data_IF_981396341758
#
_entry.id   IF_981396341758
#
_cell.length_a   1.000
_cell.length_b   1.000
_cell.length_c   1.000
_cell.angle_alpha   90.00
_cell.angle_beta   90.00
_cell.angle_gamma   90.00
#
_symmetry.space_group_name_H-M   'P 1'
#
loop_
_entity.id
_entity.type
_entity.pdbx_description
1 polymer ?
#
# COMPACT_ATOMS: atom_id res chain seq x y z
N UNK A 1 16.88 18.89 -25.20
CA UNK A 1 16.93 17.55 -23.82
C UNK A 1 15.66 17.67 -23.65
N UNK A 2 14.74 16.80 -23.16
CA UNK A 2 13.25 17.05 -22.83
C UNK A 2 12.91 17.09 -21.26
N UNK A 3 12.41 18.21 -21.13
CA UNK A 3 12.59 18.01 -19.38
C UNK A 3 12.08 17.20 -18.77
N UNK A 4 12.55 16.59 -17.86
CA UNK A 4 11.97 15.44 -16.84
C UNK A 4 10.87 15.70 -16.38
N UNK A 5 10.30 14.43 -16.76
CA UNK A 5 8.52 14.95 -15.59
C UNK A 5 8.61 14.21 -13.96
N UNK A 6 8.05 15.87 -13.07
CA UNK A 6 8.12 15.16 -12.26
C UNK A 6 6.94 14.60 -11.76
N UNK A 7 6.73 12.71 -11.24
CA UNK A 7 5.36 12.03 -11.20
C UNK A 7 5.52 11.98 -9.06
N UNK A 8 4.15 12.47 -8.91
CA UNK A 8 4.46 12.25 -7.22
C UNK A 8 3.85 10.63 -7.15
N UNK A 9 4.33 10.00 -6.34
CA UNK A 9 3.70 8.70 -5.75
C UNK A 9 3.63 8.52 -4.52
N UNK A 10 2.31 8.66 -4.22
CA UNK A 10 1.35 8.64 -2.41
C UNK A 10 1.08 7.63 -2.41
N UNK A 11 1.44 6.41 -1.39
CA UNK A 11 0.55 5.58 -1.47
C UNK A 11 -0.10 5.81 0.28
N UNK A 12 -1.25 5.15 0.55
CA UNK A 12 -1.79 5.04 1.67
C UNK A 12 -1.10 4.27 2.38
N UNK A 13 -0.70 4.97 4.40
CA UNK A 13 -0.01 4.24 5.01
C UNK A 13 -1.28 3.31 6.09
N UNK A 14 -1.35 2.26 5.33
CA UNK A 14 -2.25 1.33 6.20
C UNK A 14 -1.64 0.04 5.79
N UNK A 15 -0.88 -0.14 6.12
CA UNK A 15 -0.23 -1.40 6.34
C UNK A 15 0.82 -1.54 4.72
N UNK A 16 1.51 -2.30 5.25
CA UNK A 16 3.16 -2.27 3.77
C UNK A 16 2.46 -2.53 2.68
N UNK A 17 1.50 -2.91 2.26
CA UNK A 17 0.55 -3.25 1.26
C UNK A 17 0.79 -2.38 0.27
N UNK A 18 0.40 -1.11 0.52
CA UNK A 18 0.26 0.01 -0.40
C UNK A 18 1.70 0.66 -0.91
N UNK A 19 2.48 1.01 -0.05
CA UNK A 19 3.68 0.75 -0.23
C UNK A 19 4.69 -0.25 -1.32
N UNK A 20 4.43 -1.45 -1.08
CA UNK A 20 5.05 -2.43 -1.92
C UNK A 20 4.68 -2.37 -2.69
N UNK A 21 3.19 -2.02 -2.99
CA UNK A 21 3.11 -2.19 -4.49
C UNK A 21 3.21 -0.79 -5.39
N UNK A 22 3.56 0.22 -4.69
CA UNK A 22 4.06 1.34 -5.53
C UNK A 22 5.69 1.09 -5.94
N UNK A 23 6.54 0.02 -5.16
CA UNK A 23 7.91 -0.16 -5.94
C UNK A 23 7.88 -0.20 -7.32
N UNK A 24 7.21 -1.17 -8.07
CA UNK A 24 7.38 -1.86 -9.22
C UNK A 24 6.95 -0.50 -10.14
N UNK A 25 5.77 0.33 -10.27
CA UNK A 25 5.34 2.08 -10.32
C UNK A 25 6.70 2.40 -10.45
N UNK A 26 7.44 2.96 -9.35
CA UNK A 26 8.36 4.08 -9.30
C UNK A 26 9.96 3.14 -9.94
N UNK A 27 10.16 2.06 -9.93
CA UNK A 27 11.05 1.24 -10.43
C UNK A 27 10.67 1.97 -12.38
N UNK A 28 9.65 1.42 -12.37
CA UNK A 28 9.23 1.90 -14.27
C UNK A 28 9.07 3.53 -14.42
N UNK A 29 8.96 3.88 -13.34
CA UNK A 29 9.24 6.13 -13.82
C UNK A 29 10.51 5.80 -13.89
N UNK A 30 11.48 4.94 -12.82
CA UNK A 30 12.61 5.75 -12.76
C UNK A 30 13.62 5.40 -14.40
N UNK A 31 13.09 4.08 -15.16
CA UNK A 31 13.60 3.56 -16.06
C UNK A 31 12.62 4.82 -17.59
N UNK A 32 12.05 4.65 -16.80
CA UNK A 32 11.27 6.07 -18.14
C UNK A 32 12.13 7.27 -18.06
N UNK A 33 13.11 7.52 -16.90
CA UNK A 33 13.93 8.62 -16.48
C UNK A 33 12.86 10.16 -16.13
N UNK A 34 11.77 9.37 -15.48
CA UNK A 34 11.14 10.57 -14.70
C UNK A 34 12.03 10.74 -13.27
N UNK A 35 11.56 11.84 -12.95
CA UNK A 35 11.48 12.19 -11.61
C UNK A 35 10.39 11.53 -10.49
N UNK A 36 11.09 11.07 -9.43
CA UNK A 36 9.72 10.94 -8.60
C UNK A 36 9.62 11.59 -7.21
N UNK A 37 9.08 12.10 -6.66
CA UNK A 37 8.55 12.27 -5.41
C UNK A 37 7.48 11.17 -4.53
N UNK A 38 8.56 10.53 -3.61
CA UNK A 38 7.33 9.89 -2.46
C UNK A 38 6.71 10.89 -1.52
N UNK A 39 5.55 10.80 -1.86
CA UNK A 39 4.23 11.19 -0.67
C UNK A 39 3.89 10.71 -0.06
N UNK A 40 4.13 10.39 1.55
CA UNK A 40 3.59 8.88 2.14
C UNK A 40 3.96 9.27 3.76
N UNK A 41 3.64 8.82 4.72
CA UNK A 41 3.82 8.99 5.98
C UNK A 41 3.79 7.75 7.10
N UNK A 42 4.55 7.57 7.84
CA UNK A 42 4.52 6.89 8.90
C UNK A 42 5.64 5.60 8.22
N UNK A 43 4.93 4.45 8.16
CA UNK A 43 5.69 3.45 8.06
C UNK A 43 6.01 3.05 6.60
N UNK A 44 4.50 3.56 5.75
CA UNK A 44 4.74 3.64 4.02
C UNK A 44 6.10 4.42 3.66
N UNK A 45 5.88 5.75 4.11
CA UNK A 45 7.08 6.47 3.68
C UNK A 45 8.82 6.15 4.55
N UNK A 46 8.64 5.44 5.77
CA UNK A 46 10.30 4.98 5.89
C UNK A 46 10.62 3.48 4.81
N UNK A 47 9.91 3.15 4.77
CA UNK A 47 9.96 1.51 3.82
C UNK A 47 10.15 2.41 2.05
N UNK A 48 9.70 2.84 1.87
CA UNK A 48 9.98 3.45 0.20
C UNK A 48 11.64 4.46 0.66
N UNK A 49 11.40 5.14 1.72
CA UNK A 49 13.28 5.63 2.21
C UNK A 49 14.03 4.50 1.76
N UNK A 50 13.83 3.29 2.07
CA UNK A 50 15.32 2.42 2.28
C UNK A 50 14.77 1.71 1.38
N UNK A 51 13.57 1.40 0.26
CA UNK A 51 13.87 1.07 -1.22
C UNK A 51 14.63 1.95 -1.68
N UNK A 52 14.38 3.18 -1.84
CA UNK A 52 14.66 4.07 -2.67
C UNK A 52 15.46 5.48 -2.03
N UNK A 53 16.31 4.88 -1.39
CA UNK A 53 17.23 6.23 -0.37
C UNK A 53 17.89 7.50 -1.27
N UNK A 54 18.01 7.16 -2.47
CA UNK A 54 18.32 8.70 -3.63
C UNK A 54 16.65 9.41 -3.88
N UNK A 55 15.89 9.14 -3.72
CA UNK A 55 14.81 9.67 -3.94
C UNK A 55 14.54 10.76 -3.26
N UNK A 56 14.13 11.97 -3.54
CA UNK A 56 13.65 12.67 -2.61
C UNK A 56 11.87 11.82 -1.66
N UNK A 57 11.68 12.90 -0.74
CA UNK A 57 10.61 12.38 -0.17
C UNK A 57 9.57 13.75 0.74
N UNK A 58 8.28 13.34 0.87
CA UNK A 58 7.64 14.60 1.58
C UNK A 58 6.50 14.06 2.79
N UNK A 59 6.49 14.59 3.37
CA UNK A 59 5.45 13.76 4.48
C UNK A 59 3.98 14.51 3.75
N UNK A 60 3.01 13.57 3.62
CA UNK A 60 1.56 13.87 3.32
C UNK A 60 0.95 12.96 4.24
N UNK A 61 0.40 14.09 5.57
CA UNK A 61 -0.26 12.87 6.30
C UNK A 61 -1.50 12.16 6.28
N UNK A 62 -1.38 11.25 6.97
CA UNK A 62 -2.67 10.40 7.20
C UNK A 62 -3.63 9.81 7.88
N UNK A 63 -4.98 9.91 7.51
CA UNK A 63 -5.95 9.22 8.59
C UNK A 63 -5.46 7.75 9.45
N UNK A 64 -5.38 8.59 10.65
CA UNK A 64 -4.86 7.62 11.30
C UNK A 64 -6.41 6.89 12.11
N UNK A 65 -6.29 5.62 11.38
CA UNK A 65 -7.99 4.74 11.46
C UNK A 65 -7.12 4.03 12.61
N UNK A 66 -8.04 3.99 13.69
CA UNK A 66 -8.05 3.17 14.91
C UNK A 66 -9.13 1.70 15.05
N UNK A 67 -8.92 0.73 14.73
CA UNK A 67 -10.36 -0.05 15.07
C UNK A 67 -10.53 -0.78 16.23
N UNK A 68 -12.06 -0.66 16.55
CA UNK A 68 -12.47 -0.95 17.84
C UNK A 68 -12.25 -2.23 18.14
N UNK A 69 -12.03 -2.29 19.62
CA UNK A 69 -11.53 -4.01 20.04
C UNK A 69 -12.09 -5.05 19.71
N UNK A 70 -13.91 -4.86 19.95
CA UNK A 70 -15.13 -5.30 19.92
C UNK A 70 -16.13 -4.40 19.25
N UNK A 71 -17.02 -5.34 18.39
CA UNK A 71 -18.48 -5.12 18.19
C UNK A 71 -18.46 -3.15 17.49
N UNK A 72 -19.34 -3.34 17.17
CA UNK A 72 -20.24 -1.81 17.01
C UNK A 72 -18.88 -1.36 15.76
N UNK A 73 -19.02 -2.06 14.92
CA UNK A 73 -18.11 -1.90 13.57
C UNK A 73 -18.79 -0.39 12.38
N UNK A 74 -19.81 -0.77 12.94
CA UNK A 74 -21.14 0.11 11.54
C UNK A 74 -21.18 1.49 12.26
N UNK A 75 -21.55 1.17 13.48
CA UNK A 75 -21.21 2.86 14.25
C UNK A 75 -20.14 3.45 14.08
N UNK A 76 -18.96 2.67 14.37
CA UNK A 76 -17.58 3.24 14.62
C UNK A 76 -17.10 3.84 12.82
N UNK A 77 -17.95 3.16 12.53
CA UNK A 77 -17.27 3.55 10.72
C UNK A 77 -18.49 4.74 10.77
N UNK A 78 -19.35 4.42 10.92
CA UNK A 78 -20.40 5.87 10.19
C UNK A 78 -20.03 7.04 10.92
N UNK A 79 -19.62 7.36 12.24
CA UNK A 79 -19.45 8.60 12.95
C UNK A 79 -18.49 8.71 12.29
N UNK A 80 -17.12 8.37 11.51
CA UNK A 80 -16.35 8.65 10.73
C UNK A 80 -15.74 9.51 9.29
N UNK A 81 -17.24 9.16 9.12
CA UNK A 81 -17.23 9.45 7.47
C UNK A 81 -16.86 11.22 7.35
N UNK A 82 -17.64 11.89 8.94
CA UNK A 82 -17.45 13.44 8.31
C UNK A 82 -15.82 13.52 8.16
N UNK A 83 -14.86 13.11 9.15
CA UNK A 83 -13.78 13.11 9.31
C UNK A 83 -12.81 12.65 8.42
N UNK A 84 -13.28 11.35 7.49
CA UNK A 84 -13.01 10.79 6.10
C UNK A 84 -12.87 11.79 5.17
N UNK A 85 -14.51 12.64 5.16
CA UNK A 85 -14.39 13.81 4.34
C UNK A 85 -13.56 14.91 4.29
N UNK A 86 -13.60 15.22 5.57
CA UNK A 86 -12.25 16.69 6.03
C UNK A 86 -10.87 15.86 5.77
N UNK A 87 -10.43 14.59 5.69
CA UNK A 87 -9.21 14.55 5.57
C UNK A 87 -8.96 14.87 4.23
N UNK A 88 -10.15 13.74 2.99
CA UNK A 88 -9.84 14.24 1.57
C UNK A 88 -9.75 15.70 0.96
N UNK A 89 -10.42 16.63 1.79
CA UNK A 89 -10.59 17.66 1.44
C UNK A 89 -9.08 18.38 2.15
N UNK A 90 -8.44 18.23 3.13
CA UNK A 90 -7.43 19.02 3.74
C UNK A 90 -6.17 18.23 2.77
N UNK A 91 -6.14 16.85 2.24
CA UNK A 91 -5.18 16.29 1.11
C UNK A 91 -5.05 17.14 0.08
N UNK A 92 -6.39 17.58 -0.78
CA UNK A 92 -6.42 17.82 -2.01
C UNK A 92 -5.87 19.65 -1.81
N UNK A 93 -6.33 20.29 -0.56
CA UNK A 93 -5.75 21.66 -0.35
C UNK A 93 -4.00 21.05 -0.44
N UNK A 94 -3.65 20.41 0.97
CA UNK A 94 -1.98 20.32 0.27
C UNK A 94 -1.26 20.00 -1.00
N UNK A 95 -1.95 19.13 -1.78
CA UNK A 95 -1.73 19.02 -2.67
C UNK A 95 -1.44 20.64 -3.64
N UNK A 96 -2.17 21.31 -3.42
CA UNK A 96 -2.00 22.60 -4.53
C UNK A 96 -0.51 22.98 -4.05
N UNK A 97 0.14 23.61 -3.15
CA UNK A 97 1.24 23.72 -2.52
C UNK A 97 2.20 22.55 -2.97
N UNK A 98 2.33 20.97 -3.00
CA UNK A 98 3.05 20.38 -3.52
C UNK A 98 3.32 20.38 -4.87
N UNK A 99 1.89 20.59 -5.49
CA UNK A 99 2.57 20.96 -6.92
C UNK A 99 3.69 21.76 -7.51
N UNK A 100 3.52 23.04 -6.73
CA UNK A 100 3.90 24.47 -6.65
C UNK A 100 5.14 24.29 -6.50
N UNK A 101 5.65 23.78 -4.95
CA UNK A 101 6.89 23.72 -4.48
C UNK A 101 7.69 22.49 -5.35
N UNK A 102 7.19 21.64 -5.75
CA UNK A 102 7.77 20.27 -6.34
C UNK A 102 7.71 20.31 -7.68
N UNK A 103 7.04 21.51 -8.39
CA UNK A 103 6.79 21.54 -9.65
C UNK A 103 6.21 20.17 -10.54
N UNK A 104 5.34 19.22 -9.87
CA UNK A 104 4.86 18.25 -10.16
C UNK A 104 3.91 18.53 -11.69
N UNK A 105 4.29 17.27 -12.42
CA UNK A 105 3.59 17.05 -13.83
C UNK A 105 2.63 16.13 -13.60
N UNK A 106 2.59 15.30 -12.79
CA UNK A 106 1.85 13.42 -12.71
C UNK A 106 1.44 13.34 -11.33
N UNK A 107 0.22 13.02 -11.05
CA UNK A 107 0.33 12.04 -9.63
C UNK A 107 -0.22 10.90 -9.70
N UNK A 108 0.52 10.10 -8.98
CA UNK A 108 -0.01 8.77 -8.90
C UNK A 108 -0.37 8.15 -7.42
N UNK A 109 -1.76 8.41 -7.04
CA UNK A 109 -2.01 8.13 -5.64
C UNK A 109 -2.90 6.72 -5.38
N UNK A 110 -2.12 5.94 -4.25
CA UNK A 110 -2.91 4.80 -3.46
C UNK A 110 -3.66 4.94 -2.58
N UNK A 111 -4.72 4.73 -2.64
CA UNK A 111 -6.03 4.93 -1.73
C UNK A 111 -6.31 5.89 -1.68
N UNK A 112 -5.70 7.31 -1.75
CA UNK A 112 -5.68 8.41 -1.11
C UNK A 112 -6.55 9.51 -2.21
N UNK A 113 -8.09 9.36 -1.42
CA UNK A 113 -8.77 10.02 -2.62
C UNK A 113 -9.07 11.40 -2.60
N UNK A 114 -7.86 12.14 -2.31
CA UNK A 114 -7.81 13.27 -2.11
C UNK A 114 -6.85 14.24 -3.13
N UNK A 115 -6.05 13.17 -3.38
CA UNK A 115 -4.60 13.51 -4.37
C UNK A 115 -5.11 13.44 -6.01
N UNK A 116 -6.23 14.50 -6.51
CA UNK A 116 -6.14 14.75 -7.53
C UNK A 116 -6.19 16.09 -7.86
N UNK A 117 -6.10 16.52 -9.21
CA UNK A 117 -5.90 17.82 -9.46
C UNK A 117 -6.50 18.11 -10.97
N UNK A 118 -6.84 19.55 -11.35
CA UNK A 118 -7.92 19.55 -12.60
C UNK A 118 -7.25 19.54 -13.93
N UNK A 119 -5.76 19.91 -13.79
CA UNK A 119 -4.75 20.57 -14.67
C UNK A 119 -3.50 19.43 -14.45
N UNK A 120 -3.23 18.29 -14.32
CA UNK A 120 -2.24 17.71 -14.37
C UNK A 120 -2.76 15.92 -13.85
N UNK A 121 -2.14 15.55 -14.84
CA UNK A 121 -2.57 13.74 -14.47
C UNK A 121 -2.71 13.06 -13.46
N UNK A 122 -3.66 12.51 -13.11
CA UNK A 122 -3.66 11.87 -11.18
C UNK A 122 -4.82 10.73 -11.50
N UNK A 123 -3.97 9.58 -11.30
CA UNK A 123 -4.37 8.22 -11.38
C UNK A 123 -4.78 7.51 -9.92
N UNK A 124 -5.34 6.93 -9.22
CA UNK A 124 -5.68 6.57 -8.31
C UNK A 124 -5.60 5.05 -8.47
N UNK A 125 -4.98 4.63 -7.56
CA UNK A 125 -4.43 3.16 -7.73
C UNK A 125 -5.64 2.44 -6.40
N UNK A 126 -6.69 1.83 -6.70
CA UNK A 126 -7.61 0.91 -6.01
C UNK A 126 -7.71 -0.73 -6.65
N UNK A 127 -8.18 -1.08 -5.43
CA UNK A 127 -9.07 -2.18 -5.92
C UNK A 127 -10.35 -2.68 -4.89
N UNK A 128 -10.40 -1.51 -4.58
CA UNK A 128 -12.14 -0.85 -3.48
C UNK A 128 -13.21 -0.42 -4.10
N UNK A 129 -13.23 -0.92 -5.32
CA UNK A 129 -14.64 -0.06 -6.34
C UNK A 129 -16.04 -0.52 -6.17
N UNK A 130 -15.63 -1.61 -5.52
CA UNK A 130 -17.29 -2.18 -4.65
C UNK A 130 -16.83 -2.49 -3.27
N UNK A 131 -16.79 -1.77 -2.35
CA UNK A 131 -16.85 -2.06 -1.22
C UNK A 131 -18.05 -2.77 -0.18
N UNK A 132 -18.01 -3.87 0.18
CA UNK A 132 -19.21 -4.70 0.64
C UNK A 132 -19.34 -4.31 2.46
N UNK A 133 -20.27 -3.87 2.27
CA UNK A 133 -20.79 -3.36 3.94
C UNK A 133 -22.75 -4.04 3.89
N UNK A 134 -22.21 -4.08 5.14
CA UNK A 134 -23.76 -4.63 5.54
C UNK A 134 -25.07 -4.24 5.82
N UNK A 135 -24.68 -2.37 5.28
CA UNK A 135 -25.81 -1.60 5.12
C UNK A 135 -25.55 -0.36 4.39
N UNK A 136 -26.43 0.43 3.44
CA UNK A 136 -26.10 1.35 3.06
C UNK A 136 -25.14 0.99 1.53
N UNK A 137 -24.77 -0.18 0.88
CA UNK A 137 -24.37 -0.55 0.18
C UNK A 137 -23.90 0.34 -1.30
N UNK A 138 -25.02 0.44 -1.41
CA UNK A 138 -25.42 1.43 -2.65
C UNK A 138 -25.14 2.86 -2.51
N UNK A 139 -25.04 3.42 -1.32
CA UNK A 139 -24.58 5.01 -0.75
C UNK A 139 -23.28 4.51 -0.92
N UNK A 140 -22.66 3.76 -0.14
CA UNK A 140 -20.89 3.61 -0.27
C UNK A 140 -19.83 3.49 -1.77
N UNK A 141 -21.11 2.69 -3.01
CA UNK A 141 -20.48 2.76 -3.75
C UNK A 141 -20.81 3.99 -4.85
N UNK A 142 -21.66 4.64 -4.58
CA UNK A 142 -21.80 5.68 -4.76
C UNK A 142 -20.55 6.83 -4.99
N UNK A 143 -20.61 6.87 -3.55
CA UNK A 143 -19.40 7.71 -2.92
C UNK A 143 -18.31 7.45 -3.72
N UNK A 144 -17.49 6.13 -3.46
CA UNK A 144 -16.43 5.60 -4.46
C UNK A 144 -17.10 5.95 -5.42
N UNK A 145 -17.09 5.68 -6.57
CA UNK A 145 -17.71 6.03 -7.95
C UNK A 145 -17.76 7.51 -8.06
N UNK A 146 -18.06 8.33 -7.01
CA UNK A 146 -18.29 9.98 -7.19
C UNK A 146 -16.20 10.32 -7.06
N UNK A 147 -15.99 9.39 -6.07
CA UNK A 147 -14.59 10.11 -5.62
C UNK A 147 -13.48 9.38 -6.81
N UNK A 148 -13.77 7.88 -7.59
CA UNK A 148 -12.91 7.61 -8.42
C UNK A 148 -12.93 8.46 -9.85
N UNK A 149 -14.24 8.92 -9.79
CA UNK A 149 -14.15 10.36 -11.25
C UNK A 149 -13.44 11.02 -11.12
N UNK A 150 -12.75 11.93 -10.09
CA UNK A 150 -11.88 13.25 -9.97
C UNK A 150 -10.97 12.39 -10.51
N UNK A 151 -10.51 11.07 -11.03
CA UNK A 151 -9.18 11.00 -11.16
C UNK A 151 -9.26 10.95 -13.00
N UNK A 152 -8.12 11.04 -13.39
CA UNK A 152 -8.28 10.71 -14.93
C UNK A 152 -8.48 9.23 -15.25
N UNK A 153 -7.82 8.22 -14.77
CA UNK A 153 -8.17 7.32 -14.50
C UNK A 153 -8.02 6.49 -12.95
N UNK A 154 -8.54 4.88 -13.02
CA UNK A 154 -8.42 4.48 -12.10
C UNK A 154 -7.58 2.59 -12.24
N UNK A 155 -6.48 2.82 -11.71
CA UNK A 155 -5.80 1.73 -11.59
C UNK A 155 -6.13 0.72 -10.92
N UNK A 156 -6.72 -0.61 -11.59
CA UNK A 156 -6.74 -2.11 -10.14
C UNK A 156 -5.49 -2.60 -10.97
N UNK A 157 -4.97 -3.60 -9.28
CA UNK A 157 -3.55 -3.81 -9.40
C UNK A 157 -4.35 -5.50 -9.64
N UNK A 158 -4.50 -5.27 -10.74
CA UNK A 158 -5.43 -7.23 -10.43
C UNK A 158 -5.92 -7.49 -12.29
N UNK A 159 -6.51 -8.57 -12.61
CA UNK A 159 -6.67 -8.68 -13.98
C UNK A 159 -7.70 -8.74 -13.92
N UNK A 160 -8.61 -8.29 -15.38
CA UNK A 160 -10.19 -8.38 -15.72
C UNK A 160 -10.48 -9.61 -16.12
N UNK A 161 -9.95 -11.12 -15.95
CA UNK A 161 -10.76 -11.86 -16.40
C UNK A 161 -11.30 -12.88 -15.31
N UNK A 162 -11.79 -13.92 -14.94
CA UNK A 162 -12.20 -14.58 -13.95
C UNK A 162 -11.19 -14.82 -12.91
N UNK A 163 -10.06 -15.30 -13.43
CA UNK A 163 -8.57 -15.51 -12.41
C UNK A 163 -8.67 -14.37 -11.60
N UNK A 164 -9.35 -13.46 -11.39
CA UNK A 164 -8.77 -12.10 -10.61
C UNK A 164 -8.52 -12.86 -9.04
N UNK A 165 -8.04 -11.52 -8.15
CA UNK A 165 -7.44 -11.49 -7.08
C UNK A 165 -8.35 -10.87 -5.90
N UNK A 166 -8.72 -9.93 -6.98
CA UNK A 166 -9.85 -9.32 -5.68
C UNK A 166 -11.45 -9.55 -5.88
N UNK A 167 -11.82 -10.04 -6.21
CA UNK A 167 -13.33 -11.06 -6.44
C UNK A 167 -14.10 -9.73 -6.78
N UNK A 168 -15.67 -9.69 -5.76
CA UNK A 168 -16.34 -8.59 -6.05
C UNK A 168 -15.91 -7.31 -5.69
N UNK A 169 -14.82 -6.84 -4.80
CA UNK A 169 -14.43 -5.40 -4.70
C UNK A 169 -13.79 -4.67 -6.14
N UNK A 170 -13.43 -5.33 -7.11
CA UNK A 170 -13.72 -4.84 -8.01
C UNK A 170 -14.07 -5.24 -9.31
N UNK A 171 -15.05 -6.58 -9.38
CA UNK A 171 -15.60 -7.16 -10.03
C UNK A 171 -17.15 -7.02 -10.44
N UNK A 172 -17.67 -6.08 -9.20
CA UNK A 172 -18.99 -5.79 -9.04
C UNK A 172 -19.91 -5.32 -9.72
N UNK A 173 -20.56 -4.85 -10.90
CA UNK A 173 -20.90 -4.24 -11.32
C UNK A 173 -20.78 -3.37 -12.67
N UNK A 174 -20.89 -2.34 -12.65
CA UNK A 174 -21.05 -1.72 -14.04
C UNK A 174 -19.46 -0.72 -13.42
N UNK A 175 -18.47 -0.53 -14.45
CA UNK A 175 -16.69 -0.38 -14.31
C UNK A 175 -16.86 0.54 -15.41
N UNK A 176 -16.62 2.32 -14.70
CA UNK A 176 -16.49 3.44 -15.70
C UNK A 176 -15.47 3.16 -16.46
N UNK A 177 -15.04 3.55 -17.85
CA UNK A 177 -14.59 3.64 -18.55
C UNK A 177 -13.08 4.05 -17.92
N UNK A 178 -12.65 4.90 -16.75
CA UNK A 178 -11.61 5.66 -16.75
C UNK A 178 -11.22 4.55 -15.92
N UNK A 179 -11.43 3.33 -15.66
CA UNK A 179 -10.76 1.85 -14.77
C UNK A 179 -9.92 1.49 -15.84
N UNK A 180 -9.27 1.36 -15.43
CA UNK A 180 -8.12 0.21 -16.53
C UNK A 180 -7.52 -1.01 -14.98
N UNK A 181 -7.64 -2.34 -15.55
CA UNK A 181 -6.68 -3.42 -14.76
C UNK A 181 -5.79 -3.62 -15.43
N UNK A 182 -4.18 -3.32 -14.67
CA UNK A 182 -2.81 -3.38 -15.09
C UNK A 182 -2.60 -4.20 -14.27
N UNK A 183 -3.06 -5.80 -13.99
CA UNK A 183 -2.07 -6.68 -13.68
C UNK A 183 -1.55 -6.77 -12.05
N UNK A 184 -1.24 -7.96 -11.59
CA UNK A 184 -0.89 -7.79 -10.12
C UNK A 184 0.71 -7.18 -10.36
N UNK A 185 0.51 -6.06 -9.06
CA UNK A 185 1.76 -5.42 -8.71
C UNK A 185 2.76 -6.00 -7.91
N UNK A 186 3.87 -6.47 -8.60
CA UNK A 186 4.79 -7.34 -7.42
C UNK A 186 5.85 -6.37 -7.28
N UNK A 187 6.48 -6.20 -5.92
CA UNK A 187 7.77 -5.48 -5.35
C UNK A 187 8.93 -6.94 -6.06
N UNK A 188 9.03 -8.26 -5.95
CA UNK A 188 10.01 -8.81 -6.92
C UNK A 188 10.24 -8.81 -7.82
N UNK A 189 11.35 -9.41 -8.61
CA UNK A 189 11.89 -9.09 -9.76
C UNK A 189 12.04 -10.51 -10.13
N UNK A 190 11.72 -10.90 -11.37
CA UNK A 190 12.20 -12.53 -11.75
C UNK A 190 13.14 -12.88 -12.04
N UNK A 191 14.43 -11.99 -11.72
CA UNK A 191 15.73 -12.41 -11.90
C UNK A 191 17.17 -13.20 -10.62
N UNK A 192 16.09 -13.95 -9.63
CA UNK A 192 16.65 -14.20 -8.76
C UNK A 192 16.29 -15.82 -8.27
N UNK A 193 16.58 -16.47 -10.02
CA UNK A 193 15.85 -17.69 -9.31
C UNK A 193 16.87 -18.90 -8.81
N UNK A 194 18.29 -18.68 -8.62
CA UNK A 194 19.31 -19.26 -7.66
C UNK A 194 19.67 -19.58 -6.06
N UNK A 195 18.63 -19.63 -5.12
CA UNK A 195 18.95 -19.87 -4.38
C UNK A 195 17.94 -21.26 -3.08
N UNK A 196 18.74 -21.95 -3.32
CA UNK A 196 17.77 -23.28 -2.22
C UNK A 196 17.68 -22.64 -0.70
N UNK A 197 16.03 -22.40 -0.46
CA UNK A 197 15.80 -21.85 0.77
C UNK A 197 16.67 -22.52 2.21
N UNK A 198 16.95 -21.74 2.92
CA UNK A 198 17.66 -22.84 4.21
C UNK A 198 15.92 -22.99 5.20
N UNK A 199 15.15 -21.92 5.18
CA UNK A 199 14.05 -21.97 6.17
C UNK A 199 12.77 -22.78 4.87
N UNK A 200 12.47 -23.64 6.15
CA UNK A 200 10.79 -24.36 5.98
C UNK A 200 9.58 -23.85 6.19
N UNK A 201 10.00 -22.82 6.92
CA UNK A 201 8.55 -21.89 6.73
C UNK A 201 9.03 -20.47 6.94
N UNK A 202 8.16 -19.86 6.37
CA UNK A 202 8.25 -18.12 6.49
C UNK A 202 6.69 -17.48 6.62
N UNK A 203 6.43 -16.77 7.89
CA UNK A 203 5.78 -16.05 8.03
C UNK A 203 6.02 -14.12 7.78
N UNK A 204 5.48 -13.98 7.12
CA UNK A 204 5.05 -12.69 6.79
C UNK A 204 3.48 -11.58 7.38
N UNK A 205 4.07 -10.88 8.45
CA UNK A 205 3.07 -9.92 8.68
C UNK A 205 2.77 -8.55 8.16
N UNK A 206 1.92 -8.37 7.73
CA UNK A 206 1.26 -6.81 7.40
C UNK A 206 -0.10 -6.73 8.64
N UNK A 207 -0.45 -5.13 8.24
CA UNK A 207 -1.79 -4.89 8.77
C UNK A 207 -1.11 -4.04 10.02
N UNK A 208 -2.55 -3.27 9.96
CA UNK A 208 -2.75 -2.41 11.12
C UNK A 208 -2.95 -2.68 12.44
N UNK A 209 -2.42 -2.22 13.70
CA UNK A 209 -2.74 -2.16 14.90
C UNK A 209 -3.78 -2.01 15.58
N UNK A 210 -3.87 -2.82 16.32
CA UNK A 210 -3.34 -3.71 17.47
C UNK A 210 -3.60 -5.45 16.71
N UNK A 211 -4.16 -5.56 15.48
CA UNK A 211 -4.15 -6.87 15.12
C UNK A 211 -2.66 -7.55 14.69
N UNK A 212 -2.16 -6.55 13.94
CA UNK A 212 -0.76 -7.03 13.61
C UNK A 212 0.10 -7.68 14.98
N UNK A 213 -0.23 -7.07 15.95
CA UNK A 213 0.89 -7.55 17.20
C UNK A 213 0.13 -8.84 17.45
N UNK A 214 -0.89 -8.75 17.93
CA UNK A 214 -1.51 -10.06 18.22
C UNK A 214 -1.80 -11.02 17.83
N UNK A 215 -1.77 -11.04 16.01
CA UNK A 215 -1.16 -11.96 15.03
C UNK A 215 0.30 -12.71 15.26
N UNK A 216 1.16 -11.72 15.41
CA UNK A 216 2.51 -12.06 15.60
C UNK A 216 3.19 -12.54 17.15
N UNK A 217 2.08 -12.67 18.21
CA UNK A 217 2.24 -13.46 19.38
C UNK A 217 1.73 -14.51 18.84
N UNK A 218 0.49 -14.55 18.75
CA UNK A 218 0.02 -16.13 18.33
C UNK A 218 1.11 -16.86 17.02
N UNK A 219 1.61 -16.33 16.22
CA UNK A 219 2.72 -17.31 15.46
C UNK A 219 3.77 -17.38 15.94
N UNK A 220 4.47 -16.87 16.72
CA UNK A 220 5.52 -16.87 17.61
C UNK A 220 5.16 -18.38 18.33
N UNK A 221 4.31 -18.46 19.02
CA UNK A 221 3.96 -19.53 19.62
C UNK A 221 3.85 -20.78 18.75
N UNK A 222 3.14 -20.58 17.66
CA UNK A 222 2.73 -21.88 16.78
C UNK A 222 4.33 -21.93 15.53
N UNK A 223 5.48 -21.26 15.64
CA UNK A 223 6.60 -21.55 15.17
C UNK A 223 7.37 -22.15 15.54
N UNK A 224 7.18 -22.25 17.16
CA UNK A 224 8.01 -22.83 18.19
C UNK A 224 7.36 -24.43 17.98
N UNK A 225 6.38 -24.17 17.84
CA UNK A 225 6.06 -25.96 17.94
C UNK A 225 6.15 -26.36 16.46
N UNK A 226 6.53 -26.08 15.23
CA UNK A 226 6.52 -26.89 13.99
C UNK A 226 8.27 -27.43 13.89
N UNK A 227 9.11 -27.52 14.89
CA UNK A 227 10.54 -27.63 15.46
C UNK A 227 11.48 -27.69 13.69
N UNK A 228 10.73 -26.78 13.24
CA UNK A 228 11.57 -26.09 11.75
C UNK A 228 12.34 -24.90 11.63
N UNK A 229 13.28 -24.81 10.52
CA UNK A 229 13.81 -23.68 10.44
C UNK A 229 12.71 -22.70 9.96
N UNK A 230 12.56 -21.08 10.87
CA UNK A 230 11.29 -20.46 10.49
C UNK A 230 11.94 -19.14 10.85
N UNK A 231 11.47 -18.43 9.95
CA UNK A 231 11.20 -16.73 10.11
C UNK A 231 10.22 -15.80 10.38
N UNK A 232 10.48 -15.51 11.31
CA UNK A 232 8.86 -14.43 10.96
C UNK A 232 9.54 -13.04 10.77
N UNK A 233 8.40 -12.41 9.65
CA UNK A 233 9.13 -10.94 9.51
C UNK A 233 7.57 -10.18 9.79
N UNK A 234 8.17 -9.13 10.92
CA UNK A 234 6.82 -8.48 11.56
C UNK A 234 6.34 -7.36 10.62
N UNK A 235 6.58 -6.83 9.92
CA UNK A 235 6.22 -5.56 8.70
C UNK A 235 7.06 -4.34 9.21
N UNK A 236 7.62 -4.36 10.29
CA UNK A 236 7.52 -3.13 10.91
C UNK A 236 9.25 -2.30 10.61
N UNK A 237 8.97 -1.41 10.08
CA UNK A 237 10.43 -0.53 9.66
C UNK A 237 10.69 0.37 10.86
N UNK A 238 11.45 0.01 11.10
CA UNK A 238 12.83 0.38 12.89
C UNK A 238 14.38 0.85 12.46
N UNK A 239 14.39 1.74 12.88
CA UNK A 239 15.73 2.21 12.86
C UNK A 239 16.98 1.13 12.98
N UNK A 240 16.36 0.35 13.92
CA UNK A 240 17.42 -0.84 14.49
C UNK A 240 16.49 -2.17 14.17
N UNK A 241 16.60 -2.65 12.82
CA UNK A 241 16.00 -4.11 12.46
C UNK A 241 17.08 -5.09 12.92
N UNK A 242 17.07 -5.23 14.26
CA UNK A 242 17.53 -6.67 14.52
C UNK A 242 17.17 -7.87 14.36
N UNK A 243 17.57 -8.52 13.96
CA UNK A 243 17.22 -10.46 13.64
C UNK A 243 17.36 -10.57 15.51
N UNK A 244 16.12 -11.29 15.66
CA UNK A 244 16.01 -11.70 17.13
C UNK A 244 15.57 -13.24 16.76
N UNK A 245 16.56 -13.91 17.52
CA UNK A 245 16.84 -15.42 17.71
C UNK A 245 15.84 -15.92 18.90
N UNK A 246 14.15 -16.35 18.67
CA UNK A 246 13.40 -17.15 19.69
C UNK A 246 13.58 -17.83 20.12
N UNK A 247 14.48 -19.05 19.36
CA UNK A 247 14.82 -20.47 19.54
C UNK A 247 16.04 -20.52 18.78
N UNK A 248 16.90 -21.59 18.78
CA UNK A 248 17.40 -22.42 17.46
C UNK A 248 17.20 -22.05 16.30
N UNK A 249 15.50 -22.64 15.96
CA UNK A 249 15.19 -22.89 14.64
C UNK A 249 14.17 -21.26 14.38
N UNK A 250 13.91 -20.63 15.29
CA UNK A 250 12.97 -19.74 14.90
C UNK A 250 13.63 -17.63 15.50
N UNK A 251 13.34 -17.72 13.72
CA UNK A 251 14.47 -15.93 13.88
C UNK A 251 13.47 -14.94 13.67
N UNK A 252 13.00 -13.97 13.90
CA UNK A 252 12.37 -12.66 14.31
C UNK A 252 13.00 -11.55 13.75
N UNK A 253 12.63 -11.35 12.77
CA UNK A 253 13.08 -9.70 11.86
C UNK A 253 12.06 -8.51 12.11
N UNK A 254 12.64 -7.57 11.78
CA UNK A 254 11.42 -6.13 11.91
C UNK A 254 11.02 -6.07 10.59
N UNK A 255 12.20 -6.34 9.36
CA UNK A 255 11.69 -6.10 8.44
C UNK A 255 12.80 -6.30 6.96
N UNK A 256 12.29 -7.15 6.26
CA UNK A 256 13.50 -6.99 4.60
C UNK A 256 13.21 -6.80 3.98
N UNK A 257 13.55 -6.58 3.31
CA UNK A 257 13.96 -5.94 1.66
C UNK A 257 13.34 -6.59 0.67
N UNK A 258 12.43 -6.40 -0.24
CA UNK A 258 12.31 -7.36 -1.35
C UNK A 258 13.56 -8.31 -2.13
N UNK A 259 14.60 -7.99 -2.49
CA UNK A 259 15.50 -9.23 -2.38
C UNK A 259 16.48 -9.71 -1.44
N UNK A 260 16.09 -9.37 -0.73
CA UNK A 260 16.60 -10.23 0.84
C UNK A 260 15.00 -11.28 1.12
N UNK A 261 14.24 -10.45 1.34
CA UNK A 261 12.91 -11.11 1.17
C UNK A 261 12.50 -12.91 0.37
N UNK A 262 13.18 -12.28 -1.01
CA UNK A 262 13.21 -13.33 -2.03
C UNK A 262 14.25 -14.83 -2.05
N UNK A 263 15.29 -14.45 -1.14
CA UNK A 263 16.27 -15.26 -0.65
C UNK A 263 16.09 -16.10 0.29
N UNK A 264 14.92 -15.84 0.52
CA UNK A 264 14.43 -16.83 2.13
C UNK A 264 12.98 -17.66 1.32
N UNK A 265 12.83 -17.16 0.48
CA UNK A 265 11.31 -17.64 -0.05
C UNK A 265 12.02 -19.07 -1.54
N UNK A 266 12.84 -18.66 -2.21
CA UNK A 266 13.28 -19.81 -3.09
C UNK A 266 14.58 -20.63 -2.32
#
# INVERSE_FOLDING_TARGET
MEKKKTILVAPLNWGLGHATRCIPLIRELLKQNANVLIGADGMALDYLKREFPSLDSIIIPDLKVRYPKSGGYLLYFALRIPRLFNHVKKEHQSLRKIIRDYKIDGIISDNRYGLYHASKPSVLITHQLFIETPSFKKTVHSIVKKLVSKFNECWVPDVESSDNLSGRLSHAGNIPSTVKFIGPLSRFNEQNKQMQPERVALAILSGPEPFRTALEEILIDKLKELKCKALLVRGVVSENNEETKVTADLTVVGYLSSNNLLKEVE
#
